data_IF_080259641972
#
_entry.id   IF_080259641972
#
_cell.length_a   1.000
_cell.length_b   1.000
_cell.length_c   1.000
_cell.angle_alpha   90.00
_cell.angle_beta   90.00
_cell.angle_gamma   90.00
#
_symmetry.space_group_name_H-M   'P 1'
#
loop_
_entity.id
_entity.type
_entity.pdbx_description
1 polymer ?
#
# COMPACT_ATOMS: atom_id res chain seq x y z
N UNK A 1 -55.83 -16.84 30.01
CA UNK A 1 -55.91 -16.37 28.85
C UNK A 1 -54.97 -15.61 28.65
N UNK A 2 -53.46 -15.89 28.78
CA UNK A 2 -52.59 -14.69 28.65
C UNK A 2 -51.27 -15.50 28.39
N UNK A 3 -51.28 -17.22 27.10
CA UNK A 3 -50.04 -17.72 26.87
C UNK A 3 -49.37 -17.06 25.81
N UNK A 4 -50.41 -17.20 24.54
CA UNK A 4 -49.88 -16.91 23.20
C UNK A 4 -49.54 -15.83 22.65
N UNK A 5 -49.91 -14.77 23.28
CA UNK A 5 -49.49 -13.49 22.98
C UNK A 5 -47.64 -13.15 23.42
N UNK A 6 -47.52 -14.05 24.37
CA UNK A 6 -45.96 -13.90 24.69
C UNK A 6 -44.72 -14.17 24.03
N UNK A 7 -45.31 -15.97 23.61
CA UNK A 7 -44.91 -16.56 22.47
C UNK A 7 -44.69 -16.03 21.03
N UNK A 8 -45.38 -15.40 20.80
CA UNK A 8 -45.47 -14.41 19.13
C UNK A 8 -44.25 -13.27 19.18
N UNK A 9 -44.72 -12.70 20.92
CA UNK A 9 -43.56 -11.43 20.14
C UNK A 9 -42.04 -11.84 20.70
N UNK A 10 -41.85 -12.96 21.02
CA UNK A 10 -40.07 -13.72 21.46
C UNK A 10 -39.78 -14.38 19.61
N UNK A 11 -40.71 -14.60 19.51
CA UNK A 11 -40.50 -15.17 17.95
C UNK A 11 -40.13 -13.84 16.84
N UNK A 12 -40.61 -12.78 17.08
CA UNK A 12 -40.82 -11.69 16.23
C UNK A 12 -39.29 -10.85 16.70
N UNK A 13 -38.71 -11.38 17.65
CA UNK A 13 -37.64 -10.43 18.69
C UNK A 13 -36.54 -11.38 17.88
N UNK A 14 -36.24 -12.88 17.45
CA UNK A 14 -35.37 -13.54 17.16
C UNK A 14 -35.64 -13.57 15.48
N UNK A 15 -36.90 -13.00 15.03
CA UNK A 15 -36.76 -12.73 12.96
C UNK A 15 -35.93 -11.51 13.09
N UNK A 16 -35.57 -10.66 14.30
CA UNK A 16 -34.67 -8.90 14.23
C UNK A 16 -33.63 -9.32 14.17
N UNK A 17 -32.97 -10.72 14.79
CA UNK A 17 -31.48 -10.60 14.56
C UNK A 17 -31.15 -11.31 13.62
N UNK A 18 -31.94 -11.03 12.48
CA UNK A 18 -31.49 -11.48 10.90
C UNK A 18 -29.82 -10.39 11.11
N UNK A 19 -28.58 -11.46 11.72
CA UNK A 19 -27.27 -11.22 11.12
C UNK A 19 -27.18 -9.92 10.08
N UNK A 20 -27.08 -9.04 11.09
CA UNK A 20 -26.26 -7.94 10.73
C UNK A 20 -24.54 -8.70 10.24
N UNK A 21 -25.03 -9.44 8.87
CA UNK A 21 -23.45 -9.73 8.74
C UNK A 21 -22.88 -8.92 8.22
N UNK A 22 -21.63 -8.58 9.25
CA UNK A 22 -20.81 -7.92 8.28
C UNK A 22 -20.01 -8.63 7.29
N UNK A 23 -19.98 -8.00 5.89
CA UNK A 23 -19.24 -8.77 5.24
C UNK A 23 -17.75 -8.54 5.61
N UNK A 24 -17.49 -9.62 5.29
CA UNK A 24 -15.81 -10.36 5.67
C UNK A 24 -15.54 -9.48 4.44
N UNK A 25 -14.09 -9.76 4.91
CA UNK A 25 -13.43 -10.01 2.96
C UNK A 25 -13.14 -11.37 2.78
N UNK A 26 -12.68 -11.73 1.99
CA UNK A 26 -12.74 -12.99 1.38
C UNK A 26 -11.97 -12.57 0.46
N UNK A 27 -11.14 -14.22 -0.27
CA UNK A 27 -10.47 -14.01 -1.35
C UNK A 27 -11.32 -14.57 -2.93
N UNK A 28 -12.24 -14.63 -2.56
CA UNK A 28 -13.27 -15.21 -3.25
C UNK A 28 -14.40 -14.38 -3.79
N UNK A 29 -14.27 -12.97 -3.23
CA UNK A 29 -15.55 -11.89 -3.20
C UNK A 29 -16.10 -11.41 -4.77
N UNK A 30 -15.54 -11.81 -5.75
CA UNK A 30 -16.10 -11.45 -7.19
C UNK A 30 -16.63 -12.60 -7.70
N UNK A 31 -16.29 -13.69 -7.33
CA UNK A 31 -16.22 -14.93 -8.15
C UNK A 31 -17.79 -15.29 -8.84
N UNK A 32 -18.22 -14.99 -8.10
CA UNK A 32 -20.15 -15.36 -8.96
C UNK A 32 -20.57 -14.07 -9.61
N UNK A 33 -20.02 -12.99 -9.01
CA UNK A 33 -19.85 -11.41 -9.67
C UNK A 33 -19.25 -10.99 -11.22
N UNK A 34 -18.64 -11.00 -11.29
CA UNK A 34 -17.23 -11.06 -11.97
C UNK A 34 -15.66 -11.70 -11.67
N UNK A 35 -16.06 -12.97 -12.51
CA UNK A 35 -15.17 -13.79 -12.42
C UNK A 35 -13.83 -13.09 -13.32
N UNK A 36 -14.02 -12.85 -14.55
CA UNK A 36 -13.03 -11.75 -14.52
C UNK A 36 -12.16 -11.09 -14.51
N UNK A 37 -12.56 -10.44 -13.09
CA UNK A 37 -12.19 -8.86 -12.66
C UNK A 37 -10.72 -9.38 -12.61
N UNK A 38 -10.35 -10.57 -11.55
CA UNK A 38 -9.42 -10.50 -11.17
C UNK A 38 -8.01 -10.63 -12.50
N UNK A 39 -8.13 -11.41 -13.16
CA UNK A 39 -7.43 -11.81 -14.37
C UNK A 39 -7.20 -10.06 -15.15
N UNK A 40 -8.45 -9.85 -15.12
CA UNK A 40 -7.95 -8.29 -15.94
C UNK A 40 -7.66 -7.59 -15.57
N UNK A 41 -7.25 -7.30 -14.07
CA UNK A 41 -5.96 -6.48 -13.29
C UNK A 41 -4.94 -7.11 -13.35
N UNK A 42 -5.01 -8.51 -13.12
CA UNK A 42 -3.28 -8.55 -13.98
C UNK A 42 -2.58 -8.47 -14.90
N UNK A 43 -3.73 -8.74 -15.97
CA UNK A 43 -3.12 -8.81 -17.12
C UNK A 43 -3.00 -7.21 -17.62
N UNK A 44 -3.34 -6.12 -17.33
CA UNK A 44 -3.10 -4.39 -17.33
C UNK A 44 -1.91 -3.72 -16.16
N UNK A 45 -1.86 -4.57 -15.25
CA UNK A 45 -0.42 -4.40 -14.47
C UNK A 45 0.62 -4.87 -15.00
N UNK A 46 0.57 -6.11 -15.63
CA UNK A 46 1.86 -7.21 -16.27
C UNK A 46 2.30 -6.27 -17.59
N UNK A 47 1.09 -5.75 -18.51
CA UNK A 47 1.48 -4.81 -18.91
C UNK A 47 2.03 -3.69 -19.35
N UNK A 48 1.55 -2.97 -18.25
CA UNK A 48 1.99 -1.69 -17.80
C UNK A 48 3.55 -1.84 -16.61
N UNK A 49 3.60 -3.14 -16.41
CA UNK A 49 5.44 -3.51 -16.01
C UNK A 49 5.82 -3.62 -16.76
N UNK A 50 5.54 -4.45 -17.97
CA UNK A 50 6.64 -4.86 -18.94
C UNK A 50 6.64 -3.45 -19.41
N UNK A 51 6.10 -2.44 -19.91
CA UNK A 51 6.23 -1.40 -20.76
C UNK A 51 7.15 -0.33 -20.13
N UNK A 52 7.32 -0.34 -18.21
CA UNK A 52 8.10 0.50 -17.47
C UNK A 52 7.98 -0.08 -16.20
N UNK A 53 9.17 -1.24 -15.97
CA UNK A 53 9.26 -1.60 -14.86
C UNK A 53 9.09 -1.33 -13.62
N UNK A 54 9.35 -0.23 -13.40
CA UNK A 54 9.30 1.09 -11.99
C UNK A 54 8.09 1.11 -12.08
N UNK A 55 7.01 0.71 -12.57
CA UNK A 55 5.33 0.93 -12.23
C UNK A 55 5.30 -0.31 -11.22
N UNK A 56 5.64 -1.29 -11.19
CA UNK A 56 5.04 -2.20 -10.67
C UNK A 56 5.61 -1.78 -8.75
N UNK A 57 6.80 -1.20 -8.58
CA UNK A 57 7.40 -0.50 -7.43
C UNK A 57 6.07 1.03 -7.18
N UNK A 58 5.32 1.96 -8.34
CA UNK A 58 4.95 2.72 -8.38
C UNK A 58 3.54 2.14 -7.11
N UNK A 59 2.95 1.23 -8.00
CA UNK A 59 1.20 0.55 -7.46
C UNK A 59 1.67 -0.15 -6.29
N UNK A 60 2.62 -1.22 -5.46
CA UNK A 60 3.00 -1.00 -4.82
C UNK A 60 2.72 -0.27 -3.60
N UNK A 61 3.29 0.68 -3.69
CA UNK A 61 3.68 2.24 -2.91
C UNK A 61 2.72 2.64 -2.90
N UNK A 62 1.75 2.76 -3.89
CA UNK A 62 0.17 3.42 -3.93
C UNK A 62 -0.58 2.47 -2.88
N UNK A 63 -0.69 1.04 -2.79
CA UNK A 63 -1.53 0.67 -2.07
C UNK A 63 -0.96 0.67 -0.99
N UNK A 64 0.02 0.65 -0.16
CA UNK A 64 1.14 1.23 1.29
C UNK A 64 0.31 3.05 1.45
N UNK A 65 0.31 3.82 0.61
CA UNK A 65 0.12 5.39 0.88
C UNK A 65 -1.47 5.20 1.30
N UNK A 66 -2.42 4.26 0.73
CA UNK A 66 -3.58 4.40 0.76
C UNK A 66 -3.59 3.50 2.08
N UNK A 67 -3.77 2.90 2.84
CA UNK A 67 -3.57 2.03 3.66
C UNK A 67 -3.42 2.64 5.23
N UNK A 68 -1.98 3.88 5.14
CA UNK A 68 -1.45 4.37 6.22
C UNK A 68 -2.25 5.56 6.40
N UNK A 69 -3.59 6.05 5.56
CA UNK A 69 -4.04 6.93 5.82
C UNK A 69 -5.82 6.80 5.51
N UNK A 70 -6.06 7.03 6.64
CA UNK A 70 -7.49 6.13 7.17
C UNK A 70 -8.03 4.85 7.21
N UNK A 71 -7.35 4.17 6.62
CA UNK A 71 -7.19 2.55 5.95
C UNK A 71 -7.34 2.28 4.59
N UNK A 72 -7.74 1.34 4.21
CA UNK A 72 -7.23 0.49 2.45
C UNK A 72 -8.88 0.78 1.78
N UNK A 73 -9.08 1.99 1.59
CA UNK A 73 -10.37 2.92 1.24
C UNK A 73 -10.31 3.51 0.04
N UNK A 74 -9.06 3.46 -0.40
CA UNK A 74 -8.65 4.48 -1.90
C UNK A 74 -9.03 6.04 -1.88
N UNK A 75 -9.00 6.42 -0.56
CA UNK A 75 -8.91 7.56 -0.50
C UNK A 75 -7.67 8.63 -1.43
N UNK A 76 -6.99 8.21 -1.16
CA UNK A 76 -5.48 8.59 -2.35
C UNK A 76 -5.60 8.85 -3.92
N UNK A 77 -6.83 8.27 -3.85
CA UNK A 77 -6.92 7.97 -5.78
C UNK A 77 -7.66 9.63 -5.81
N UNK A 78 -8.41 9.89 -5.00
CA UNK A 78 -9.38 11.26 -5.03
C UNK A 78 -8.97 12.55 -5.44
N UNK A 79 -9.41 13.29 -6.32
CA UNK A 79 -8.99 14.35 -6.69
C UNK A 79 -9.24 15.70 -6.23
N UNK A 80 -8.28 16.75 -6.27
CA UNK A 80 -8.77 17.90 -5.46
C UNK A 80 -9.82 18.56 -6.03
N UNK A 81 -10.84 18.95 -4.99
CA UNK A 81 -11.92 19.90 -5.52
C UNK A 81 -12.43 20.59 -4.27
N UNK A 82 -13.74 21.51 -4.51
CA UNK A 82 -13.92 22.61 -3.52
C UNK A 82 -14.19 21.87 -2.05
N UNK A 83 -14.60 20.81 -1.92
CA UNK A 83 -14.47 19.69 -0.84
C UNK A 83 -13.31 18.43 -0.47
N UNK A 84 -13.19 18.01 -1.76
CA UNK A 84 -12.06 17.06 -1.12
C UNK A 84 -10.77 17.93 -1.16
N UNK A 85 -10.37 17.82 -0.04
CA UNK A 85 -8.61 17.93 0.12
C UNK A 85 -7.80 16.96 -0.06
N UNK A 86 -7.22 16.62 -1.14
CA UNK A 86 -6.57 15.73 -1.94
C UNK A 86 -5.46 15.34 -1.10
N UNK A 87 -5.33 14.14 -0.57
CA UNK A 87 -3.73 13.57 -0.35
C UNK A 87 -2.71 13.79 -1.35
N UNK A 88 -2.98 13.06 -2.92
CA UNK A 88 -2.09 13.93 -3.82
C UNK A 88 -1.07 15.07 -3.74
N UNK A 89 -1.67 15.64 -3.18
CA UNK A 89 -0.67 17.40 -2.69
C UNK A 89 -0.37 16.87 -0.96
N UNK A 90 -0.44 16.20 -0.24
CA UNK A 90 0.15 15.44 1.07
C UNK A 90 1.94 15.50 0.75
N UNK A 91 2.58 16.09 1.48
CA UNK A 91 4.13 15.86 1.37
C UNK A 91 4.67 15.00 1.14
N UNK A 92 4.32 13.47 1.54
CA UNK A 92 4.75 12.22 1.07
C UNK A 92 4.07 11.99 -0.53
N UNK A 93 3.36 12.64 -0.68
CA UNK A 93 2.60 12.23 -1.78
C UNK A 93 2.90 13.18 -3.56
N UNK A 94 3.01 14.40 -3.06
CA UNK A 94 3.34 15.62 -4.02
C UNK A 94 4.19 15.08 -4.61
N UNK A 95 4.19 15.35 -5.94
CA UNK A 95 5.22 14.67 -6.94
C UNK A 95 6.13 13.90 -6.62
N UNK A 96 5.62 12.44 -5.57
CA UNK A 96 6.32 11.47 -5.51
C UNK A 96 5.46 9.88 -5.59
N UNK A 97 4.20 10.39 -5.17
CA UNK A 97 2.94 9.10 -5.99
C UNK A 97 2.72 9.50 -7.53
N UNK A 98 2.64 7.97 -7.92
CA UNK A 98 2.42 7.58 -9.13
C UNK A 98 1.80 6.53 -9.73
N UNK A 99 1.48 6.43 -11.06
CA UNK A 99 0.58 5.38 -11.45
C UNK A 99 -0.94 5.24 -11.21
N UNK A 100 -1.41 6.42 -11.20
CA UNK A 100 -2.86 6.90 -10.93
C UNK A 100 -4.07 6.39 -12.22
N UNK A 101 -2.78 6.65 -13.38
CA UNK A 101 -3.25 6.34 -14.70
C UNK A 101 -3.32 5.07 -14.78
N UNK A 102 -2.51 4.08 -14.37
CA UNK A 102 -2.47 2.49 -14.61
C UNK A 102 -4.11 2.09 -13.81
N UNK A 103 -4.28 3.13 -12.60
CA UNK A 103 -5.39 2.42 -11.92
C UNK A 103 -6.81 2.66 -12.52
N UNK A 104 -6.51 3.77 -13.36
CA UNK A 104 -7.38 4.31 -14.28
C UNK A 104 -7.89 3.38 -15.62
N UNK A 105 -6.94 3.17 -16.06
CA UNK A 105 -6.93 1.84 -17.14
C UNK A 105 -7.41 0.85 -16.71
N UNK A 106 -7.06 0.18 -15.53
CA UNK A 106 -7.38 -0.88 -14.42
C UNK A 106 -9.20 -0.90 -14.47
N UNK A 107 -9.53 -0.31 -13.68
CA UNK A 107 -10.74 0.31 -13.43
C UNK A 107 -11.94 0.14 -14.86
N UNK A 108 -11.50 1.05 -15.89
CA UNK A 108 -12.07 1.11 -16.48
C UNK A 108 -12.17 -0.11 -17.47
N UNK A 109 -11.49 -1.26 -17.66
CA UNK A 109 -10.90 -2.18 -18.50
C UNK A 109 -12.06 -3.69 -17.46
N UNK A 110 -12.04 -3.41 -15.91
CA UNK A 110 -12.77 -4.10 -15.30
C UNK A 110 -14.05 -3.78 -15.35
N UNK A 111 -14.90 -2.47 -15.29
CA UNK A 111 -15.60 -2.17 -15.16
C UNK A 111 -16.78 -2.27 -16.53
N UNK A 112 -15.75 -2.18 -17.95
CA UNK A 112 -16.35 -2.65 -19.07
C UNK A 112 -16.34 -4.48 -19.18
N UNK A 113 -15.51 -5.36 -18.65
CA UNK A 113 -15.43 -6.54 -18.67
C UNK A 113 -16.51 -7.60 -17.45
N UNK A 114 -16.75 -6.74 -16.33
CA UNK A 114 -18.13 -6.87 -15.28
C UNK A 114 -19.18 -6.35 -16.23
N UNK A 115 -19.38 -5.59 -17.18
CA UNK A 115 -20.47 -4.60 -17.44
C UNK A 115 -21.16 -3.59 -16.62
N UNK A 116 -20.92 -3.51 -15.68
CA UNK A 116 -20.97 -2.56 -14.62
C UNK A 116 -20.13 -1.91 -13.58
N UNK A 117 -19.76 -1.06 -12.69
CA UNK A 117 -18.90 -0.88 -11.22
C UNK A 117 -19.47 -2.00 -10.58
N UNK A 118 -18.43 -2.85 -10.78
CA UNK A 118 -18.41 -3.76 -9.10
C UNK A 118 -17.13 -4.14 -8.52
N UNK A 119 -16.21 -4.03 -9.21
CA UNK A 119 -15.23 -3.99 -8.27
C UNK A 119 -14.78 -2.53 -7.25
N UNK A 120 -14.50 -2.55 -6.33
CA UNK A 120 -13.71 -1.23 -5.91
C UNK A 120 -12.43 -0.55 -6.39
N UNK A 121 -11.97 0.42 -6.04
CA UNK A 121 -11.07 0.71 -6.37
C UNK A 121 -10.19 0.40 -5.11
N UNK A 122 -10.31 0.70 -3.97
CA UNK A 122 -9.59 -0.22 -2.75
C UNK A 122 -9.10 -2.02 -3.32
N UNK A 123 -10.07 -2.15 -3.51
CA UNK A 123 -9.65 -3.83 -4.29
C UNK A 123 -8.72 -3.74 -5.52
N UNK A 124 -8.97 -2.63 -6.16
CA UNK A 124 -7.98 -2.57 -7.49
C UNK A 124 -6.76 -2.29 -6.94
N UNK A 125 -6.34 -1.60 -6.30
CA UNK A 125 -5.31 -1.02 -5.52
C UNK A 125 -4.74 -2.15 -4.67
N UNK A 126 -5.40 -2.96 -4.25
CA UNK A 126 -4.73 -4.18 -3.15
C UNK A 126 -3.97 -5.73 -4.31
N UNK A 127 -5.16 -5.50 -4.84
CA UNK A 127 -4.24 -6.72 -6.40
C UNK A 127 -3.53 -5.76 -6.99
N UNK A 128 -3.26 -4.61 -7.47
CA UNK A 128 -2.55 -4.32 -8.68
C UNK A 128 -1.14 -4.20 -7.80
N UNK A 129 -1.18 -4.11 -6.17
CA UNK A 129 0.18 -4.22 -5.51
C UNK A 129 0.69 -5.98 -5.45
N UNK A 130 -0.03 -6.52 -5.38
CA UNK A 130 0.15 -8.10 -5.56
C UNK A 130 0.82 -8.29 -6.68
N UNK A 131 0.05 -8.24 -7.93
CA UNK A 131 0.59 -8.64 -9.18
C UNK A 131 1.59 -7.31 -9.36
N UNK A 132 1.84 -6.64 -8.94
CA UNK A 132 3.05 -5.83 -9.66
C UNK A 132 4.17 -6.15 -8.81
N UNK A 133 3.67 -7.14 -7.53
CA UNK A 133 5.25 -7.76 -6.99
C UNK A 133 5.40 -9.43 -7.15
N UNK A 134 4.42 -9.74 -7.89
CA UNK A 134 4.81 -11.24 -8.99
C UNK A 134 5.19 -10.96 -10.21
N UNK A 135 4.83 -10.24 -10.93
CA UNK A 135 5.88 -9.59 -12.40
C UNK A 135 7.03 -8.97 -11.86
N UNK A 136 7.63 -8.40 -10.89
CA UNK A 136 8.65 -8.19 -10.65
C UNK A 136 9.37 -9.45 -9.95
N UNK A 137 9.37 -10.81 -9.90
CA UNK A 137 9.59 -11.85 -9.04
C UNK A 137 9.51 -12.24 -8.10
N UNK A 138 8.57 -11.59 -6.94
CA UNK A 138 8.04 -11.78 -5.62
C UNK A 138 7.20 -12.24 -4.99
N UNK A 139 6.86 -12.86 -4.35
CA UNK A 139 6.33 -13.51 -3.83
C UNK A 139 4.69 -13.51 -4.27
N UNK A 140 3.40 -14.45 -4.21
CA UNK A 140 2.18 -14.23 -4.31
C UNK A 140 1.43 -14.30 -3.04
N UNK A 141 0.09 -13.91 -2.77
CA UNK A 141 -0.09 -13.87 -1.67
C UNK A 141 -1.84 -14.05 -1.96
N UNK A 142 -2.91 -14.93 -1.40
CA UNK A 142 -4.18 -14.34 -1.40
C UNK A 142 -5.01 -13.41 -0.47
N UNK A 143 -5.19 -12.51 -1.95
CA UNK A 143 -5.88 -10.90 -1.33
C UNK A 143 -7.17 -11.13 -0.62
N UNK A 144 -7.03 -10.53 -0.09
CA UNK A 144 -8.36 -10.62 1.12
C UNK A 144 -9.59 -9.28 0.23
N UNK A 145 -10.48 -9.30 -0.35
CA UNK A 145 -11.54 -8.73 -1.04
C UNK A 145 -12.54 -8.27 -0.40
N UNK A 146 -13.59 -7.02 -1.01
CA UNK A 146 -14.47 -6.92 -0.86
C UNK A 146 -14.49 -5.48 0.27
N UNK A 147 -13.45 -4.75 -0.15
CA UNK A 147 -13.07 -3.23 0.43
C UNK A 147 -14.16 -2.30 -0.53
N UNK A 148 -14.34 -1.16 0.42
CA UNK A 148 -15.44 0.07 -0.29
C UNK A 148 -14.52 1.11 -0.36
N UNK A 149 -15.19 1.94 -1.34
CA UNK A 149 -14.46 3.34 -1.79
C UNK A 149 -14.74 4.27 -0.67
N UNK A 150 -13.95 5.22 -0.18
CA UNK A 150 -13.82 6.16 1.21
C UNK A 150 -14.75 7.14 -0.13
N UNK A 151 -15.11 8.19 0.21
CA UNK A 151 -16.03 9.49 0.09
C UNK A 151 -15.58 10.55 0.05
N UNK A 152 -14.34 10.89 0.94
CA UNK A 152 -13.31 12.06 1.15
C UNK A 152 -12.13 11.69 1.24
N UNK A 153 -11.07 12.23 1.33
CA UNK A 153 -9.81 12.30 1.45
C UNK A 153 -9.27 13.26 2.42
N UNK A 154 -7.79 12.94 3.09
CA UNK A 154 -7.42 14.04 3.87
C UNK A 154 -6.25 13.88 3.80
N UNK A 155 -5.64 15.03 3.04
CA UNK A 155 -4.19 15.69 3.22
C UNK A 155 -3.34 15.99 4.20
N UNK A 156 -4.18 16.11 5.22
CA UNK A 156 -4.13 16.37 6.78
C UNK A 156 -3.49 15.08 7.66
N UNK A 157 -3.89 14.09 7.34
CA UNK A 157 -3.82 12.31 7.83
C UNK A 157 -2.63 12.06 7.18
N UNK A 158 -2.68 12.30 5.70
CA UNK A 158 -1.62 11.97 4.85
C UNK A 158 -0.80 12.15 5.55
N UNK A 159 0.00 13.39 5.93
CA UNK A 159 1.13 14.34 6.20
C UNK A 159 1.31 14.19 7.48
N UNK A 160 0.28 13.07 8.28
CA UNK A 160 0.68 12.87 10.08
C UNK A 160 1.16 11.02 10.18
N UNK A 161 0.47 10.80 9.15
CA UNK A 161 0.43 8.90 9.16
C UNK A 161 1.61 8.57 8.46
N UNK A 162 1.52 9.06 7.17
CA UNK A 162 2.43 8.03 6.40
C UNK A 162 4.05 8.82 7.43
N UNK A 163 4.92 7.25 7.00
CA UNK A 163 6.23 7.72 7.55
C UNK A 163 7.51 8.44 6.82
N UNK A 164 7.88 9.61 7.34
CA UNK A 164 9.30 9.61 6.34
C UNK A 164 10.08 9.44 6.84
N UNK A 165 11.33 9.50 5.50
CA UNK A 165 12.14 9.07 5.01
C UNK A 165 13.41 9.41 5.83
N UNK A 166 13.75 9.99 7.41
CA UNK A 166 14.26 10.28 8.12
C UNK A 166 13.95 10.20 9.59
N UNK A 167 12.60 8.96 9.58
CA UNK A 167 12.59 8.40 10.92
C UNK A 167 13.40 7.63 11.47
N UNK A 168 13.71 7.72 12.66
CA UNK A 168 14.45 6.69 13.50
C UNK A 168 13.71 5.49 13.58
N UNK A 169 14.34 4.52 14.24
CA UNK A 169 13.98 3.27 14.36
C UNK A 169 12.35 3.01 15.50
N UNK A 170 12.34 3.93 16.45
CA UNK A 170 11.59 4.34 17.83
C UNK A 170 10.49 4.95 16.84
N UNK A 171 10.51 5.65 15.94
CA UNK A 171 9.51 6.55 15.24
C UNK A 171 9.03 5.54 14.53
N UNK A 172 9.63 5.07 13.33
CA UNK A 172 9.26 3.73 13.12
C UNK A 172 7.93 2.81 13.59
N UNK A 173 8.66 2.14 14.24
CA UNK A 173 7.86 1.23 15.30
C UNK A 173 6.61 1.78 15.79
N UNK A 174 7.05 3.22 16.49
CA UNK A 174 5.44 3.56 17.11
C UNK A 174 4.73 4.32 15.84
N UNK A 175 5.00 4.24 14.57
CA UNK A 175 4.06 4.80 13.49
C UNK A 175 3.52 3.60 12.81
N UNK A 176 4.20 2.38 13.16
CA UNK A 176 3.20 1.25 12.18
C UNK A 176 2.18 0.70 13.44
N UNK A 177 2.98 0.55 14.22
CA UNK A 177 2.05 -0.21 15.76
C UNK A 177 0.57 1.10 15.54
N UNK A 178 0.75 2.13 15.53
CA UNK A 178 -0.55 2.76 15.32
C UNK A 178 -1.38 2.31 14.02
N UNK A 179 -1.05 2.04 13.14
CA UNK A 179 -1.86 1.24 12.21
C UNK A 179 -1.81 -0.54 12.83
N UNK A 180 -1.63 -0.81 13.93
CA UNK A 180 -1.90 -2.05 13.53
C UNK A 180 -1.04 -3.01 13.87
N UNK A 181 0.28 -2.97 13.01
CA UNK A 181 1.34 -3.56 12.42
C UNK A 181 2.48 -3.75 13.61
N UNK A 182 3.20 -4.95 13.57
CA UNK A 182 4.62 -5.02 14.97
C UNK A 182 5.78 -4.75 13.91
N UNK A 183 6.49 -5.09 14.77
CA UNK A 183 8.10 -4.92 13.92
C UNK A 183 8.53 -5.63 13.42
N UNK A 184 7.80 -7.16 13.18
CA UNK A 184 8.47 -7.65 12.22
C UNK A 184 7.48 -7.08 10.75
N UNK A 185 6.65 -6.99 10.93
CA UNK A 185 5.76 -6.24 9.47
C UNK A 185 6.46 -4.86 9.43
N UNK A 186 6.87 -4.20 9.86
CA UNK A 186 7.88 -2.88 10.00
C UNK A 186 9.19 -3.06 8.93
N UNK A 187 9.89 -4.67 9.36
CA UNK A 187 10.89 -4.70 8.64
C UNK A 187 10.68 -5.57 7.54
N UNK A 188 9.66 -6.16 7.48
CA UNK A 188 9.49 -7.08 6.05
C UNK A 188 8.46 -6.41 5.19
N UNK A 189 7.85 -5.14 5.62
CA UNK A 189 7.32 -4.02 4.30
C UNK A 189 8.24 -3.15 4.36
N UNK A 190 9.21 -2.76 4.72
CA UNK A 190 10.43 -1.87 4.53
C UNK A 190 11.40 -2.89 3.29
N UNK A 191 11.07 -3.66 3.12
CA UNK A 191 11.59 -4.85 2.11
C UNK A 191 11.11 -4.29 0.89
N UNK A 192 9.68 -3.55 0.70
CA UNK A 192 9.18 -3.12 -0.61
C UNK A 192 10.69 -2.63 -1.15
N UNK A 193 11.14 -1.65 -0.28
CA UNK A 193 12.51 -0.78 -0.87
C UNK A 193 13.34 -1.77 -1.51
N UNK A 194 13.62 -3.47 -1.55
CA UNK A 194 13.89 -3.99 -2.97
C UNK A 194 13.57 -3.83 -4.55
N UNK A 195 12.38 -2.86 -4.30
CA UNK A 195 11.77 -2.20 -5.59
C UNK A 195 11.99 -0.73 -6.03
N UNK A 196 12.02 -0.55 -7.12
CA UNK A 196 12.05 1.35 -7.51
C UNK A 196 12.90 2.52 -6.66
N UNK A 197 12.97 3.68 -7.20
CA UNK A 197 13.63 4.47 -6.88
C UNK A 197 13.12 5.73 -6.20
N UNK A 198 13.93 6.05 -5.43
CA UNK A 198 13.82 7.51 -4.29
C UNK A 198 14.34 8.64 -4.63
N UNK A 199 13.61 9.84 -4.28
CA UNK A 199 14.33 11.44 -4.99
C UNK A 199 15.20 11.54 -4.61
N UNK A 200 16.68 12.40 -4.86
CA UNK A 200 17.66 13.10 -3.95
C UNK A 200 16.88 13.62 -2.73
N UNK A 201 16.34 14.57 -2.97
CA UNK A 201 15.55 15.26 -1.57
C UNK A 201 15.57 14.63 -0.07
N UNK A 202 14.79 12.98 -0.42
CA UNK A 202 14.53 12.02 0.57
C UNK A 202 15.85 11.54 1.26
N UNK A 203 16.91 11.55 0.69
CA UNK A 203 18.06 10.80 0.95
C UNK A 203 19.29 11.19 1.41
N UNK A 204 19.61 13.21 0.56
CA UNK A 204 20.72 14.00 0.55
C UNK A 204 20.58 14.20 2.34
N UNK A 205 20.18 14.35 3.37
CA UNK A 205 20.26 14.83 4.51
C UNK A 205 21.80 13.39 4.81
N UNK A 206 20.84 12.24 4.27
CA UNK A 206 21.65 10.86 4.94
C UNK A 206 23.39 10.42 3.96
N UNK A 207 23.02 11.06 3.33
CA UNK A 207 24.47 10.62 2.11
C UNK A 207 25.65 11.84 2.33
N UNK A 208 24.91 12.88 2.95
CA UNK A 208 25.86 14.15 3.78
C UNK A 208 26.37 13.97 4.84
N UNK A 209 25.55 13.50 5.78
CA UNK A 209 25.64 13.87 7.52
C UNK A 209 25.50 12.64 8.09
N UNK A 210 24.64 11.30 7.93
CA UNK A 210 24.81 10.13 8.52
C UNK A 210 26.20 9.28 8.49
N UNK A 211 26.41 8.99 9.77
CA UNK A 211 28.06 8.26 9.98
C UNK A 211 28.10 7.19 9.96
N UNK A 212 26.58 6.19 9.79
CA UNK A 212 26.57 5.15 9.57
C UNK A 212 25.95 4.41 7.87
N UNK A 213 26.79 5.16 7.09
CA UNK A 213 26.80 4.91 5.63
C UNK A 213 28.02 4.47 4.94
N UNK A 214 28.24 3.71 4.12
CA UNK A 214 29.95 2.91 3.60
C UNK A 214 29.58 4.83 2.55
N UNK A 215 31.33 4.85 3.41
CA UNK A 215 31.28 5.90 2.47
C UNK A 215 31.82 5.74 0.69
N UNK A 216 32.13 5.27 0.35
CA UNK A 216 32.10 4.22 -1.55
C UNK A 216 30.44 4.78 -1.63
N UNK A 217 29.66 3.83 -0.96
CA UNK A 217 28.50 4.19 -1.39
C UNK A 217 27.83 5.45 -1.74
N UNK A 218 28.43 6.26 -0.13
CA UNK A 218 27.60 7.56 -0.36
C UNK A 218 28.37 8.58 -1.45
N UNK A 219 29.83 8.14 -2.04
CA UNK A 219 30.25 8.93 -2.76
C UNK A 219 30.01 9.00 -4.01
N UNK A 220 29.27 7.55 -4.28
CA UNK A 220 28.65 7.70 -5.77
C UNK A 220 27.29 8.32 -5.88
N UNK A 221 26.86 8.66 -4.55
CA UNK A 221 25.37 9.63 -5.05
C UNK A 221 26.05 10.58 -4.64
N UNK A 222 26.88 11.14 -3.80
CA UNK A 222 27.02 12.83 -3.83
C UNK A 222 26.87 13.21 -5.28
N UNK A 223 27.52 12.69 -6.79
CA UNK A 223 27.31 12.41 -8.26
C UNK A 223 25.68 13.18 -8.31
N UNK A 224 24.85 12.75 -7.57
CA UNK A 224 23.41 12.76 -8.13
C UNK A 224 22.67 13.87 -7.23
N UNK A 225 23.34 13.99 -6.44
CA UNK A 225 22.93 15.11 -5.03
C UNK A 225 23.97 16.53 -5.09
N UNK A 226 24.28 17.32 -6.13
CA UNK A 226 25.21 18.64 -5.94
C UNK A 226 23.76 19.54 -6.12
N UNK A 227 24.16 20.44 -5.15
CA UNK A 227 23.27 21.60 -5.05
C UNK A 227 22.20 21.98 -6.00
N UNK A 228 21.13 21.73 -6.00
CA UNK A 228 19.48 21.31 -6.58
C UNK A 228 19.48 19.80 -6.81
N UNK A 229 18.88 19.70 -7.61
CA UNK A 229 18.98 18.32 -8.25
C UNK A 229 17.44 17.27 -7.49
N UNK A 230 16.53 17.54 -6.47
CA UNK A 230 15.77 17.40 -5.86
C UNK A 230 15.13 16.02 -6.39
N UNK A 231 15.19 16.17 -7.76
CA UNK A 231 14.01 15.13 -8.47
C UNK A 231 14.55 14.19 -9.01
N UNK A 232 16.52 14.20 -8.93
CA UNK A 232 17.10 13.32 -9.47
C UNK A 232 16.81 11.94 -8.54
N UNK A 233 16.63 11.02 -9.21
CA UNK A 233 16.43 9.52 -8.87
C UNK A 233 17.60 8.72 -8.57
N UNK A 234 17.76 8.37 -7.64
CA UNK A 234 18.55 7.20 -7.47
C UNK A 234 17.78 5.74 -6.85
N UNK A 235 18.12 4.69 -7.34
CA UNK A 235 17.07 3.27 -7.16
C UNK A 235 17.88 3.05 -5.64
N UNK A 236 16.62 2.50 -5.27
CA UNK A 236 16.62 1.90 -3.70
C UNK A 236 17.41 0.78 -2.91
N UNK A 237 17.94 0.04 -4.42
CA UNK A 237 18.42 -1.10 -4.67
C UNK A 237 19.05 -1.31 -5.58
N UNK A 238 20.20 -2.00 -5.84
CA UNK A 238 21.21 -2.81 -7.12
C UNK A 238 20.15 -3.25 -7.85
N UNK A 239 19.05 -4.12 -7.58
CA UNK A 239 18.52 -4.85 -8.62
C UNK A 239 16.91 -4.15 -8.53
N UNK A 240 16.55 -2.49 -8.74
CA UNK A 240 15.05 -1.93 -8.69
C UNK A 240 13.94 -2.65 -9.31
N UNK A 241 14.14 -3.35 -10.30
CA UNK A 241 13.03 -4.00 -10.40
C UNK A 241 12.78 -5.42 -10.61
N UNK A 242 13.17 -6.47 -9.85
CA UNK A 242 13.66 -7.93 -9.23
C UNK A 242 13.55 -7.56 -7.82
N UNK A 243 12.40 -8.49 -7.20
CA UNK A 243 12.19 -8.31 -5.63
C UNK A 243 13.17 -9.63 -5.36
N UNK A 244 13.98 -9.19 -4.36
CA UNK A 244 14.89 -10.60 -3.96
C UNK A 244 15.22 -9.68 -2.23
N UNK A 245 16.20 -10.24 -2.01
CA UNK A 245 16.71 -9.97 -0.55
C UNK A 245 18.45 -8.53 -0.45
N UNK A 246 18.78 -8.06 -1.39
CA UNK A 246 19.59 -7.07 -1.82
C UNK A 246 19.44 -6.30 -1.31
N UNK A 247 17.86 -5.91 -0.68
CA UNK A 247 17.75 -4.86 -0.25
C UNK A 247 18.17 -4.55 1.70
N UNK A 248 18.09 -6.24 1.73
CA UNK A 248 18.78 -6.35 3.20
C UNK A 248 19.95 -6.65 3.72
N UNK A 249 20.63 -6.99 2.27
CA UNK A 249 21.94 -7.41 2.08
C UNK A 249 22.65 -6.01 2.01
N UNK A 250 22.07 -4.66 1.35
CA UNK A 250 22.65 -3.48 1.19
C UNK A 250 22.48 -2.77 2.81
N UNK A 251 21.47 -3.11 3.72
CA UNK A 251 21.58 -2.97 5.17
C UNK A 251 22.45 -3.38 5.96
N UNK A 252 22.99 -4.71 6.07
CA UNK A 252 24.31 -5.24 6.72
C UNK A 252 25.39 -4.64 6.21
N UNK A 253 25.17 -3.86 5.04
CA UNK A 253 26.56 -3.42 4.81
C UNK A 253 26.58 -1.78 4.64
N UNK A 254 25.78 -1.16 5.24
CA UNK A 254 25.79 0.25 5.57
C UNK A 254 25.43 0.55 4.30
N UNK A 255 24.49 0.34 3.55
CA UNK A 255 24.05 0.86 1.79
C UNK A 255 22.62 0.69 1.99
N UNK A 256 21.62 1.13 3.05
CA UNK A 256 20.65 1.35 2.77
C UNK A 256 20.70 2.97 2.10
N UNK A 257 19.87 3.61 1.41
CA UNK A 257 19.60 4.33 1.02
C UNK A 257 18.83 5.52 1.59
N UNK A 258 17.51 5.63 2.18
CA UNK A 258 17.02 6.65 3.35
C UNK A 258 17.77 5.98 4.63
N UNK A 259 17.42 7.15 5.94
CA UNK A 259 17.38 7.22 6.42
C UNK A 259 16.65 6.10 7.05
N UNK A 260 15.87 6.53 6.94
CA UNK A 260 14.47 5.34 8.09
C UNK A 260 15.12 3.58 7.32
N UNK A 261 15.90 3.49 6.20
CA UNK A 261 16.44 1.98 5.93
C UNK A 261 17.16 1.53 6.66
N UNK A 262 18.30 2.11 6.76
CA UNK A 262 19.62 2.26 8.21
C UNK A 262 19.21 2.18 9.51
N UNK A 263 18.12 2.82 9.89
CA UNK A 263 17.89 2.69 10.93
C UNK A 263 16.70 1.52 11.49
N UNK A 264 16.52 0.15 10.90
CA UNK A 264 16.19 -0.94 10.54
C UNK A 264 17.79 -1.93 11.15
N UNK A 265 18.87 -1.39 10.92
CA UNK A 265 20.04 -2.00 10.91
C UNK A 265 21.18 -0.97 11.24
N UNK A 266 20.97 -0.64 12.73
CA UNK A 266 21.88 -0.20 13.17
C UNK A 266 22.06 -0.44 15.12
N UNK A 267 21.86 -2.07 15.28
CA UNK A 267 22.34 -2.45 17.11
C UNK A 267 21.13 -2.20 17.51
N UNK A 268 20.32 -2.21 17.03
CA UNK A 268 18.94 -2.36 17.79
C UNK A 268 17.90 -3.57 17.41
N UNK A 269 16.86 -3.53 18.02
CA UNK A 269 16.29 -4.72 18.13
C UNK A 269 15.29 -5.53 17.07
N UNK A 270 15.55 -4.75 15.72
CA UNK A 270 15.22 -5.25 14.28
C UNK A 270 16.38 -6.07 13.56
N UNK A 271 17.77 -5.64 14.36
CA UNK A 271 18.87 -5.96 13.25
C UNK A 271 18.89 -7.80 13.15
N UNK A 272 18.62 -8.73 13.94
CA UNK A 272 18.57 -10.14 13.81
C UNK A 272 17.77 -10.35 12.53
N UNK A 273 16.58 -9.88 12.90
CA UNK A 273 15.37 -10.19 11.17
C UNK A 273 16.23 -9.70 10.25
N UNK A 274 16.33 -8.29 9.99
CA UNK A 274 17.13 -7.90 8.79
C UNK A 274 18.36 -8.87 7.94
N UNK A 275 19.34 -9.36 9.89
CA UNK A 275 19.76 -10.62 9.21
C UNK A 275 19.89 -11.69 8.54
N UNK A 276 18.55 -12.01 8.94
CA UNK A 276 17.57 -13.27 8.35
C UNK A 276 17.34 -13.01 7.23
N UNK A 277 16.75 -11.96 7.01
CA UNK A 277 15.84 -11.64 5.43
C UNK A 277 17.21 -11.72 4.49
N UNK A 278 18.66 -10.88 5.10
CA UNK A 278 19.72 -10.69 4.01
C UNK A 278 20.07 -12.12 3.45
N UNK A 279 20.01 -13.17 3.92
CA UNK A 279 20.35 -14.42 3.83
C UNK A 279 19.66 -15.58 3.52
N UNK A 280 18.34 -15.54 3.53
CA UNK A 280 16.95 -15.95 3.31
C UNK A 280 15.45 -15.70 2.53
N UNK A 281 15.89 -15.69 1.23
CA UNK A 281 14.41 -14.65 0.63
C UNK A 281 12.89 -15.74 0.69
N UNK A 282 13.13 -17.08 0.77
CA UNK A 282 12.32 -17.35 1.21
C UNK A 282 11.21 -17.23 2.22
N UNK A 283 12.15 -16.77 4.06
CA UNK A 283 11.47 -16.28 4.66
C UNK A 283 11.34 -15.09 5.00
N UNK A 284 11.81 -13.77 4.14
CA UNK A 284 11.59 -12.58 3.56
C UNK A 284 10.18 -13.15 3.03
N UNK A 285 9.98 -13.63 1.98
CA UNK A 285 8.99 -13.65 0.87
C UNK A 285 7.78 -13.84 1.42
N UNK A 286 7.53 -15.27 2.70
CA UNK A 286 6.47 -15.55 3.41
C UNK A 286 6.07 -14.15 4.40
N UNK A 287 6.81 -13.42 4.71
CA UNK A 287 6.55 -12.59 5.62
C UNK A 287 6.21 -11.34 5.01
N UNK A 288 6.81 -10.83 4.26
CA UNK A 288 6.13 -9.79 3.56
C UNK A 288 4.63 -10.44 2.70
N UNK A 289 4.59 -11.62 2.64
CA UNK A 289 3.21 -12.27 2.36
C UNK A 289 2.20 -11.89 2.69
N UNK A 290 2.57 -12.09 4.73
CA UNK A 290 1.60 -11.84 5.12
C UNK A 290 1.48 -10.47 6.26
N UNK A 291 2.73 -10.00 6.11
CA UNK A 291 2.36 -8.62 6.44
C UNK A 291 1.73 -7.63 5.42
N UNK A 292 1.54 -8.21 4.58
CA UNK A 292 0.83 -7.23 2.59
C UNK A 292 -0.35 -7.71 3.44
N UNK A 293 -0.65 -8.85 3.30
CA UNK A 293 -2.08 -9.32 4.20
C UNK A 293 -2.51 -7.58 5.54
N UNK A 294 -1.75 -8.00 6.59
CA UNK A 294 -2.05 -7.81 7.55
C UNK A 294 -1.98 -5.97 7.57
N UNK A 295 -1.59 -4.97 6.46
CA UNK A 295 -1.44 -3.96 5.69
C UNK A 295 -2.63 -3.70 4.84
N UNK A 296 -3.03 -4.41 4.27
CA UNK A 296 -4.21 -4.61 3.30
C UNK A 296 -6.08 -4.80 4.08
N UNK A 297 -5.54 -4.97 5.25
CA UNK A 297 -6.41 -5.39 6.42
C UNK A 297 -6.53 -4.17 7.28
N UNK A 298 -6.17 -3.19 7.36
CA UNK A 298 -6.24 -1.91 7.89
C UNK A 298 -7.64 -0.76 7.43
N UNK A 299 -7.90 -0.95 8.44
CA UNK A 299 -10.05 -0.03 8.94
C UNK A 299 -10.45 -0.13 7.55
N UNK A 300 -10.18 -1.33 6.64
CA UNK A 300 -11.59 -1.35 5.88
C UNK A 300 -13.03 -1.07 5.92
N UNK A 301 -13.67 -0.34 4.79
CA UNK A 301 -14.76 0.26 4.56
C UNK A 301 -15.11 -1.15 4.13
N UNK A 302 -16.59 -1.82 4.61
CA UNK A 302 -17.14 -2.89 4.52
C UNK A 302 -18.47 -2.54 4.10
N UNK A 303 -19.34 -3.92 3.56
CA UNK A 303 -20.89 -3.98 3.81
C UNK A 303 -21.39 -2.81 2.83
N UNK A 304 -21.72 -1.44 3.77
CA UNK A 304 -22.52 -0.97 3.25
C UNK A 304 -21.73 0.44 3.90
N UNK A 305 -21.21 0.47 4.15
CA UNK A 305 -20.20 2.08 4.46
C UNK A 305 -18.95 2.11 2.90
N UNK A 306 -18.86 3.36 2.58
CA UNK A 306 -18.38 4.45 1.50
C UNK A 306 -18.96 3.48 0.25
N UNK A 307 -18.54 3.55 -1.05
CA UNK A 307 -19.30 3.09 -2.22
C UNK A 307 -18.48 2.75 -2.90
N UNK A 308 -19.24 1.74 -4.38
CA UNK A 308 -18.02 1.61 -5.61
C UNK A 308 -17.82 2.87 -6.65
N UNK A 309 -17.11 3.29 -6.50
CA UNK A 309 -17.38 4.10 -7.51
C UNK A 309 -17.03 3.72 -9.02
N UNK A 310 -17.86 4.58 -9.73
CA UNK A 310 -18.01 4.21 -11.68
C UNK A 310 -16.66 4.72 -12.10
N UNK A 311 -16.64 6.21 -11.25
CA UNK A 311 -15.24 7.30 -11.88
C UNK A 311 -14.50 7.21 -10.61
N UNK A 312 -13.08 6.62 -10.67
CA UNK A 312 -12.53 6.47 -9.42
C UNK A 312 -11.91 8.24 -8.96
N UNK A 313 -11.42 9.13 -9.66
CA UNK A 313 -10.77 10.22 -9.03
C UNK A 313 -12.31 11.46 -8.34
N UNK A 314 -13.17 10.93 -8.94
CA UNK A 314 -14.53 11.84 -8.05
C UNK A 314 -14.83 11.05 -7.23
N UNK A 315 -15.51 12.23 -6.03
CA UNK A 315 -16.15 11.93 -4.87
C UNK A 315 -17.54 11.53 -5.18
N UNK A 316 -18.62 10.97 -4.26
CA UNK A 316 -19.88 10.58 -4.36
C UNK A 316 -20.61 11.98 -5.45
N UNK A 317 -20.76 11.92 -6.95
CA UNK A 317 -21.88 12.55 -7.87
C UNK A 317 -22.61 12.70 -6.61
N UNK A 318 -22.92 14.09 -6.48
CA UNK A 318 -24.34 14.41 -5.65
C UNK A 318 -25.53 13.97 -6.67
N UNK A 319 -26.17 13.38 -6.36
CA UNK A 319 -27.32 12.82 -7.33
C UNK A 319 -28.47 14.64 -7.56
N UNK A 320 -27.99 15.10 -8.49
CA UNK A 320 -28.36 16.26 -8.82
C UNK A 320 -29.91 16.26 -8.56
N UNK A 321 -30.53 17.28 -8.18
CA UNK A 321 -32.14 17.08 -7.78
C UNK A 321 -32.54 17.13 -9.20
#
# INVERSE_FOLDING_TARGET
MASSSFLFLHVLVMLSLASMAFADLSDDFYDDVCPEALPTIKRVVEDAVRQERRMGASLLRLHFHDCFVNGCDASILLDQTDTIDSEKTARANNNSARGFEVIDKIKSEVDKICGRPVVSCADILTVAARDSVVALHGPTWEVQLGRRDSTTASRTTANNDIPTPFMDLSALINNFKKQGLDEEDLVALSGGHTLGFAQCSTFRNRIYNDANIDSTFASQRYKLSTSGGDSNLASLDPTPAFFDSKYFSNLVSNKGLLHSDQALFSGGETDDLVKTYSKNLKTFSEDFAESMIKMGNIKPLTGKQGQIRGRLREGELSKGK
#
